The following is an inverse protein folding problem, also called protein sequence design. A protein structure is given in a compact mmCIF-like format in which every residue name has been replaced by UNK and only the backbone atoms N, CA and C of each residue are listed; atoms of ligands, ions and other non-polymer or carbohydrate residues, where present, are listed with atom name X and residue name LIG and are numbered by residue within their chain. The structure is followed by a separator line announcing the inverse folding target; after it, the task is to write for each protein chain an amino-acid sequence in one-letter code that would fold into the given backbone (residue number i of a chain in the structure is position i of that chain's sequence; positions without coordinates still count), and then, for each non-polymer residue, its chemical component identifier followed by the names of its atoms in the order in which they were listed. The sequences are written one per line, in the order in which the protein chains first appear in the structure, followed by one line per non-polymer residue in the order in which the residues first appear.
data_IF_142320284134
#
_entry.id   IF_142320284134
#
_cell.length_a   1.000
_cell.length_b   1.000
_cell.length_c   1.000
_cell.angle_alpha   90.00
_cell.angle_beta   90.00
_cell.angle_gamma   90.00
#
_symmetry.space_group_name_H-M   'P 1'
#
loop_
_entity.id
_entity.type
_entity.pdbx_description
1 polymer ?
#
# COMPACT_ATOMS: atom_id res chain seq x y z
N UNK A 1 3.78 -9.92 8.93
CA UNK A 1 3.02 -8.44 9.04
C UNK A 1 1.97 -8.75 10.09
N UNK A 2 1.98 -9.15 11.22
CA UNK A 2 0.65 -9.79 12.19
C UNK A 2 0.07 -8.77 13.16
N UNK A 3 1.13 -7.54 13.41
CA UNK A 3 0.32 -6.54 13.81
C UNK A 3 -0.37 -5.56 12.85
N UNK A 4 0.07 -5.56 11.61
CA UNK A 4 -0.62 -4.65 10.92
C UNK A 4 -2.56 -5.41 10.67
N UNK A 5 -2.13 -6.54 10.60
CA UNK A 5 -3.44 -6.96 10.65
C UNK A 5 -4.63 -7.37 11.22
N UNK A 6 -3.87 -7.31 12.77
CA UNK A 6 -4.63 -7.53 13.64
C UNK A 6 -4.85 -6.08 14.52
N UNK A 7 -4.17 -4.75 14.20
CA UNK A 7 -4.66 -3.69 14.47
C UNK A 7 -5.63 -2.89 13.22
N UNK A 8 -5.22 -3.48 11.80
CA UNK A 8 -6.34 -3.15 10.85
C UNK A 8 -7.77 -3.83 11.22
N UNK A 9 -8.09 -4.91 11.54
CA UNK A 9 -9.31 -5.70 11.96
C UNK A 9 -9.74 -5.05 12.93
N UNK A 10 -8.99 -4.54 14.19
CA UNK A 10 -9.45 -4.08 15.17
C UNK A 10 -10.27 -2.44 15.02
N UNK A 11 -9.65 -2.01 14.04
CA UNK A 11 -10.34 -0.26 14.31
C UNK A 11 -11.57 -0.58 13.07
N UNK A 12 -11.36 -1.87 11.88
CA UNK A 12 -13.25 -1.87 11.38
C UNK A 12 -13.82 -2.62 12.29
N UNK A 13 -13.77 -2.91 13.18
CA UNK A 13 -15.01 -3.32 13.95
C UNK A 13 -15.16 -2.43 15.12
N UNK A 14 -14.80 -1.07 15.12
CA UNK A 14 -14.53 0.25 15.97
C UNK A 14 -14.65 1.40 14.81
N UNK A 15 -14.93 1.56 13.35
CA UNK A 15 -15.05 2.58 12.42
C UNK A 15 -16.51 3.44 12.62
N UNK A 16 -16.41 4.68 12.53
CA UNK A 16 -17.63 5.18 12.52
C UNK A 16 -18.08 5.87 10.83
N UNK A 17 -16.70 5.82 10.27
CA UNK A 17 -16.55 6.92 9.16
C UNK A 17 -16.61 5.76 7.93
N UNK A 18 -15.93 4.66 8.54
CA UNK A 18 -15.48 3.46 6.84
C UNK A 18 -16.15 2.18 7.79
N UNK A 19 -17.20 1.37 6.66
CA UNK A 19 -17.70 0.05 6.61
C UNK A 19 -17.31 -0.83 6.09
N UNK A 20 -16.66 -1.84 6.17
CA UNK A 20 -16.56 -3.11 4.99
C UNK A 20 -17.78 -3.68 5.14
N UNK A 21 -18.79 -4.20 4.16
CA UNK A 21 -19.40 -4.60 3.07
C UNK A 21 -19.14 -5.85 3.27
N UNK A 22 -19.34 -6.83 3.70
CA UNK A 22 -19.53 -8.23 3.59
C UNK A 22 -20.30 -9.24 1.80
N UNK A 23 -21.04 -8.32 1.29
CA UNK A 23 -21.52 -8.60 0.24
C UNK A 23 -21.06 -8.05 -0.82
N UNK A 24 -20.04 -6.85 -0.80
CA UNK A 24 -19.00 -6.27 -1.60
C UNK A 24 -17.59 -7.06 -1.35
N UNK A 25 -17.54 -7.80 -0.63
CA UNK A 25 -16.30 -8.79 -0.32
C UNK A 25 -16.59 -10.11 -0.85
N UNK A 26 -17.84 -10.52 -0.75
CA UNK A 26 -18.28 -11.82 -1.70
C UNK A 26 -18.13 -11.82 -3.48
N UNK A 27 -18.72 -10.72 -3.59
CA UNK A 27 -19.07 -10.04 -4.62
C UNK A 27 -17.32 -10.32 -5.50
N UNK A 28 -16.52 -9.50 -4.88
CA UNK A 28 -15.33 -9.52 -5.63
C UNK A 28 -14.89 -10.48 -5.38
N UNK A 29 -14.34 -11.28 -4.63
CA UNK A 29 -13.77 -12.84 -4.19
C UNK A 29 -14.51 -13.94 -5.09
N UNK A 30 -15.50 -13.81 -5.03
CA UNK A 30 -16.48 -14.49 -6.55
C UNK A 30 -16.04 -13.88 -7.73
N UNK A 31 -15.66 -13.04 -7.93
CA UNK A 31 -15.18 -12.46 -9.90
C UNK A 31 -13.73 -13.07 -9.62
N UNK A 32 -13.00 -12.93 -8.32
CA UNK A 32 -11.55 -13.09 -9.01
C UNK A 32 -10.86 -14.50 -8.63
N UNK A 33 -11.49 -15.55 -8.07
CA UNK A 33 -11.54 -16.89 -7.72
C UNK A 33 -10.89 -17.56 -8.47
N UNK A 34 -11.50 -17.27 -10.15
CA UNK A 34 -10.97 -18.01 -11.48
C UNK A 34 -9.39 -17.19 -11.91
N UNK A 35 -9.78 -15.86 -11.78
CA UNK A 35 -8.78 -15.30 -12.74
C UNK A 35 -8.28 -14.32 -11.90
N UNK A 36 -6.56 -14.83 -11.02
CA UNK A 36 -6.10 -13.75 -10.48
C UNK A 36 -5.23 -12.75 -11.31
N UNK A 37 -5.19 -11.72 -11.68
CA UNK A 37 -4.29 -11.21 -12.57
C UNK A 37 -2.50 -11.31 -11.96
N UNK A 38 -1.49 -11.70 -12.75
CA UNK A 38 -0.70 -12.16 -12.37
C UNK A 38 0.32 -9.85 -12.72
N UNK A 39 0.77 -9.72 -11.42
CA UNK A 39 1.59 -8.38 -11.42
C UNK A 39 2.66 -8.40 -11.84
N UNK A 40 3.13 -7.41 -13.03
CA UNK A 40 4.69 -7.20 -13.16
C UNK A 40 5.20 -6.81 -12.07
N UNK A 41 6.48 -6.44 -11.68
CA UNK A 41 6.73 -5.24 -10.73
C UNK A 41 7.10 -4.05 -11.95
N UNK A 42 7.82 -4.41 -13.03
CA UNK A 42 8.58 -3.07 -13.98
C UNK A 42 7.33 -3.07 -14.65
N UNK A 43 5.97 -2.23 -13.91
CA UNK A 43 5.22 -2.09 -14.87
C UNK A 43 5.08 -0.53 -16.06
N UNK A 44 5.32 -0.46 -17.28
CA UNK A 44 5.52 0.13 -17.74
C UNK A 44 7.10 1.11 -18.28
N UNK A 45 8.26 -0.13 -17.63
CA UNK A 45 9.60 0.64 -17.47
C UNK A 45 10.06 1.24 -16.93
N UNK A 46 9.54 2.23 -16.03
CA UNK A 46 9.32 3.06 -15.10
C UNK A 46 10.65 3.23 -14.60
N UNK A 47 10.88 1.67 -13.47
CA UNK A 47 11.77 1.71 -12.12
C UNK A 47 13.07 1.49 -13.21
N UNK A 48 13.99 1.97 -12.16
CA UNK A 48 15.53 1.18 -12.19
C UNK A 48 16.21 0.09 -12.02
N UNK A 49 16.25 -0.56 -12.94
CA UNK A 49 17.10 -2.04 -12.39
C UNK A 49 18.52 -1.94 -13.05
N UNK A 50 19.52 -2.57 -12.66
CA UNK A 50 20.61 -3.24 -12.37
C UNK A 50 21.40 -4.26 -12.33
N UNK A 51 20.60 -5.29 -11.01
CA UNK A 51 20.54 -6.19 -10.68
C UNK A 51 21.95 -6.22 -9.42
N UNK A 52 21.60 -4.95 -9.24
CA UNK A 52 23.04 -4.64 -8.25
C UNK A 52 22.70 -3.86 -7.23
N UNK A 53 23.75 -2.93 -6.12
CA UNK A 53 23.30 -2.33 -5.07
C UNK A 53 22.73 -1.05 -4.94
N UNK A 54 22.87 -0.56 -6.19
CA UNK A 54 22.46 0.69 -6.66
C UNK A 54 20.66 0.60 -6.76
N UNK A 55 20.52 -0.80 -7.46
CA UNK A 55 18.60 -1.15 -7.36
C UNK A 55 18.44 -1.22 -5.95
N UNK A 56 18.99 -1.69 -4.95
CA UNK A 56 18.52 -1.06 -3.79
C UNK A 56 18.48 -0.39 -3.23
N UNK A 57 19.54 0.49 -3.66
CA UNK A 57 19.11 2.04 -2.97
C UNK A 57 18.33 2.68 -3.52
N UNK A 58 18.07 2.50 -4.86
CA UNK A 58 16.97 3.13 -5.76
C UNK A 58 15.16 3.11 -4.72
N UNK A 59 15.14 1.61 -4.97
CA UNK A 59 14.06 1.07 -3.64
C UNK A 59 13.92 1.79 -2.66
N UNK A 60 14.76 1.61 -2.04
CA UNK A 60 14.81 2.18 -0.18
C UNK A 60 14.71 3.94 -0.79
N UNK A 61 15.20 4.39 -1.38
CA UNK A 61 14.50 6.10 -1.59
C UNK A 61 13.15 6.15 -2.35
N UNK A 62 12.97 5.23 -2.94
CA UNK A 62 11.72 4.98 -3.84
C UNK A 62 9.91 4.93 -2.97
N UNK A 63 10.60 4.10 -1.78
CA UNK A 63 9.71 3.62 -0.75
C UNK A 63 9.89 4.65 0.27
N UNK A 64 11.21 5.04 0.49
CA UNK A 64 11.11 5.84 1.93
C UNK A 64 9.86 7.67 1.21
N UNK A 65 9.80 7.34 0.59
CA UNK A 65 9.71 8.80 -0.29
C UNK A 65 7.64 8.70 -0.81
N UNK A 66 7.88 7.60 -0.76
CA UNK A 66 6.08 7.57 -1.41
C UNK A 66 5.03 7.34 -0.22
N UNK A 67 4.63 8.61 -0.34
CA UNK A 67 3.59 9.26 0.62
C UNK A 67 2.33 8.83 0.10
N UNK A 68 1.35 8.30 0.89
CA UNK A 68 -0.15 8.03 0.71
C UNK A 68 -1.11 9.07 0.08
N UNK A 69 -0.41 10.15 0.76
CA UNK A 69 -1.36 11.74 0.27
C UNK A 69 0.15 13.19 -0.16
N UNK A 70 -0.45 13.05 -1.57
CA UNK A 70 0.22 14.28 -2.12
C UNK A 70 -0.34 15.36 -1.88
N UNK A 71 0.14 16.39 -1.31
CA UNK A 71 -0.18 17.35 -0.97
C UNK A 71 -0.30 18.53 -2.76
N UNK A 72 0.44 18.28 -3.90
CA UNK A 72 0.05 18.67 -5.31
C UNK A 72 -0.25 17.69 -5.94
N UNK A 73 -1.48 18.27 -6.71
CA UNK A 73 -2.26 17.64 -7.49
C UNK A 73 -1.47 17.11 -8.71
N UNK A 74 -0.59 17.79 -8.85
CA UNK A 74 0.28 17.55 -10.19
C UNK A 74 1.24 16.24 -10.23
N UNK A 75 1.83 15.94 -8.95
CA UNK A 75 2.53 15.24 -8.43
C UNK A 75 1.86 13.82 -8.42
N UNK A 76 2.24 12.40 -9.00
CA UNK A 76 2.08 11.45 -9.11
C UNK A 76 3.05 10.28 -8.65
N UNK A 77 2.87 9.16 -8.28
CA UNK A 77 3.88 8.16 -7.96
C UNK A 77 4.75 7.97 -9.18
N UNK A 78 4.51 7.73 -10.44
CA UNK A 78 5.18 8.02 -11.84
C UNK A 78 6.27 9.14 -11.93
N UNK A 79 5.68 10.35 -11.81
CA UNK A 79 6.90 11.73 -11.75
C UNK A 79 7.77 11.42 -10.21
N UNK A 80 7.36 10.60 -9.14
CA UNK A 80 8.60 10.53 -7.90
C UNK A 80 9.36 9.53 -9.31
N UNK A 81 9.38 8.34 -9.20
CA UNK A 81 9.78 7.18 -9.61
C UNK A 81 10.57 7.67 -10.70
N UNK A 82 10.27 8.12 -11.47
CA UNK A 82 11.20 8.66 -12.95
C UNK A 82 11.99 9.72 -12.29
N UNK A 83 11.68 11.17 -11.23
CA UNK A 83 12.60 11.85 -10.83
C UNK A 83 13.49 11.15 -10.17
N UNK A 84 13.68 10.12 -9.54
CA UNK A 84 14.91 10.07 -8.66
C UNK A 84 15.56 8.69 -10.09
N UNK A 85 14.63 8.25 -10.57
CA UNK A 85 15.86 7.57 -11.85
C UNK A 85 16.72 8.42 -12.51
N UNK A 86 15.82 9.61 -12.68
CA UNK A 86 17.10 10.59 -13.51
C UNK A 86 17.75 11.10 -12.65
N UNK A 87 17.93 11.83 -11.40
CA UNK A 87 18.50 11.84 -10.45
C UNK A 87 19.79 10.81 -9.94
N UNK A 88 19.59 9.53 -9.70
CA UNK A 88 20.26 8.54 -10.13
C UNK A 88 21.38 8.08 -11.43
N UNK A 89 20.39 8.64 -12.78
CA UNK A 89 21.02 8.44 -14.02
C UNK A 89 22.27 10.00 -14.33
N UNK A 90 21.73 10.77 -13.30
CA UNK A 90 22.18 12.07 -13.64
C UNK A 90 24.04 11.76 -12.66
N UNK A 91 23.48 11.40 -11.31
CA UNK A 91 24.49 11.54 -10.26
C UNK A 91 23.99 9.72 -9.20
N UNK A 92 25.34 8.88 -9.52
CA UNK A 92 25.24 8.03 -8.91
C UNK A 92 25.11 8.23 -7.17
N UNK A 93 25.88 9.49 -6.60
CA UNK A 93 25.64 9.62 -5.37
C UNK A 93 24.57 10.20 -4.64
N UNK A 94 23.68 10.38 -5.23
CA UNK A 94 22.08 10.96 -4.96
C UNK A 94 21.63 10.27 -3.43
N UNK A 95 21.91 9.14 -3.38
CA UNK A 95 22.17 8.51 -2.28
C UNK A 95 22.85 8.18 -1.18
N UNK A 96 23.72 8.82 -1.00
CA UNK A 96 24.51 8.46 -0.24
C UNK A 96 23.97 8.70 1.30
N UNK A 97 24.58 8.14 2.09
CA UNK A 97 24.18 7.87 3.76
C UNK A 97 24.08 9.62 4.14
N UNK A 98 25.06 9.96 4.27
CA UNK A 98 24.85 11.44 4.21
C UNK A 98 23.98 12.60 4.07
N UNK A 99 23.30 12.21 3.09
CA UNK A 99 22.03 12.77 2.13
C UNK A 99 20.82 12.34 2.47
N UNK A 100 20.89 10.75 2.82
CA UNK A 100 19.98 9.92 3.44
C UNK A 100 19.18 10.07 4.81
N UNK A 101 20.08 10.73 5.95
CA UNK A 101 20.10 10.97 7.06
C UNK A 101 18.84 11.88 7.79
N UNK A 102 18.98 12.86 6.68
CA UNK A 102 17.26 13.93 6.62
C UNK A 102 16.15 13.12 6.74
N UNK A 103 16.48 12.26 6.04
CA UNK A 103 14.47 11.48 5.55
C UNK A 103 13.93 10.54 6.75
N UNK A 104 13.05 11.56 7.38
CA UNK A 104 12.10 10.25 8.45
C UNK A 104 11.39 9.84 7.83
N UNK A 105 11.05 8.61 7.62
CA UNK A 105 10.01 7.92 6.92
C UNK A 105 9.13 6.60 7.46
N UNK A 106 9.89 5.30 7.96
CA UNK A 106 9.65 4.09 7.64
C UNK A 106 9.12 4.09 8.68
N UNK A 107 8.53 4.99 9.83
CA UNK A 107 7.43 4.21 10.90
C UNK A 107 6.14 5.33 10.66
N UNK A 108 5.54 4.26 10.03
CA UNK A 108 4.45 4.38 9.58
C UNK A 108 2.99 3.63 10.88
N UNK A 109 2.91 4.56 11.82
CA UNK A 109 2.09 4.08 12.89
C UNK A 109 1.33 5.19 13.17
N UNK A 110 0.18 4.98 14.38
CA UNK A 110 -0.64 6.10 14.77
C UNK A 110 -1.78 5.62 16.16
N UNK A 111 -2.33 6.69 16.65
CA UNK A 111 -3.55 6.31 17.32
C UNK A 111 -4.57 6.50 17.35
N UNK A 112 -5.52 5.40 17.41
CA UNK A 112 -6.62 5.49 17.43
C UNK A 112 -7.34 4.88 18.53
N UNK A 113 -8.40 6.22 18.55
CA UNK A 113 -9.34 5.50 19.84
C UNK A 113 -8.54 5.40 21.49
N UNK A 114 -7.35 5.34 21.40
CA UNK A 114 -6.68 5.41 22.73
C UNK A 114 -5.41 4.27 22.13
N UNK A 115 -5.96 3.68 20.77
CA UNK A 115 -4.89 1.97 20.75
C UNK A 115 -3.59 2.75 19.54
N UNK A 116 -2.73 1.88 19.94
CA UNK A 116 -1.60 1.84 19.14
C UNK A 116 -1.84 1.23 17.67
N UNK A 117 -1.60 1.48 16.57
CA UNK A 117 -2.06 0.97 15.16
C UNK A 117 -1.18 0.98 14.54
N UNK A 118 -0.80 0.11 13.53
CA UNK A 118 0.27 0.01 12.64
C UNK A 118 -0.01 -0.10 11.45
N UNK A 119 0.44 0.38 10.03
CA UNK A 119 0.32 0.08 9.02
C UNK A 119 1.44 -0.06 7.88
N UNK A 120 2.75 0.31 8.42
CA UNK A 120 3.95 0.25 8.00
C UNK A 120 4.35 0.13 6.49
N UNK A 121 3.09 0.98 5.70
CA UNK A 121 3.04 0.99 4.49
C UNK A 121 4.44 1.25 3.86
N UNK A 122 5.39 1.82 4.23
CA UNK A 122 6.13 2.30 3.29
C UNK A 122 7.81 0.90 3.36
N UNK A 123 7.58 0.07 4.68
CA UNK A 123 8.36 -0.74 4.85
C UNK A 123 8.18 -1.86 3.82
N UNK A 124 6.31 -2.24 4.39
CA UNK A 124 5.74 -3.10 2.92
C UNK A 124 6.11 -3.33 1.56
N UNK A 125 5.90 -2.05 1.34
CA UNK A 125 6.58 -1.75 0.01
C UNK A 125 8.19 -2.34 -0.62
N UNK A 126 8.93 -1.09 0.25
CA UNK A 126 10.13 -1.95 0.29
C UNK A 126 10.75 -3.49 0.00
N UNK A 127 10.00 -4.15 0.87
CA UNK A 127 10.19 -5.61 1.16
C UNK A 127 9.80 -6.14 -0.21
N UNK A 128 8.31 -6.04 -0.53
CA UNK A 128 7.86 -6.34 -1.87
C UNK A 128 8.38 -5.64 -3.23
N UNK A 129 9.09 -4.40 -3.73
CA UNK A 129 9.93 -4.54 -4.31
C UNK A 129 11.09 -4.97 -4.21
N UNK A 130 11.51 -5.20 -3.21
CA UNK A 130 13.11 -5.95 -3.29
C UNK A 130 12.37 -7.50 -3.81
N UNK A 131 11.88 -8.36 -3.50
CA UNK A 131 11.06 -8.95 -4.10
C UNK A 131 10.64 -9.21 -5.25
N UNK A 132 10.13 -8.08 -5.93
CA UNK A 132 9.47 -8.24 -7.31
C UNK A 132 10.59 -8.18 -8.17
N UNK A 133 11.62 -7.08 -7.46
CA UNK A 133 12.91 -6.54 -9.12
C UNK A 133 13.86 -7.93 -9.02
N UNK A 134 13.96 -8.51 -7.71
CA UNK A 134 14.97 -9.53 -8.18
C UNK A 134 13.97 -10.75 -8.11
N UNK A 135 12.86 -11.18 -8.26
CA UNK A 135 12.24 -12.13 -8.17
C UNK A 135 12.33 -13.10 -6.92
N UNK A 136 12.41 -12.80 -5.97
CA UNK A 136 12.78 -13.36 -4.68
C UNK A 136 13.96 -14.56 -4.75
N UNK A 137 15.16 -13.34 -5.73
CA UNK A 137 16.60 -14.13 -5.09
C UNK A 137 17.45 -12.79 -4.87
N UNK A 138 18.61 -13.41 -3.79
CA UNK A 138 19.34 -12.62 -3.19
C UNK A 138 18.86 -11.34 -2.97
N UNK A 139 19.07 -10.05 -3.02
CA UNK A 139 18.41 -8.94 -2.56
C UNK A 139 16.93 -8.60 -2.24
N UNK A 140 16.00 -10.00 -2.83
CA UNK A 140 14.63 -10.33 -2.58
C UNK A 140 14.71 -11.27 -2.27
N UNK A 141 15.61 -12.18 -1.89
CA UNK A 141 15.00 -13.47 -1.11
C UNK A 141 14.59 -13.02 0.55
N UNK A 142 13.62 -13.81 0.75
CA UNK A 142 12.40 -13.41 1.99
C UNK A 142 12.08 -14.84 2.17
N UNK A 143 11.76 -15.56 3.41
CA UNK A 143 11.02 -16.79 3.86
C UNK A 143 10.01 -16.32 4.26
N UNK A 144 9.40 -15.32 4.26
CA UNK A 144 8.09 -14.71 4.81
C UNK A 144 7.67 -13.66 3.71
N UNK A 145 7.71 -13.33 2.65
CA UNK A 145 7.15 -12.60 1.69
C UNK A 145 6.01 -12.26 1.51
N UNK A 146 4.93 -13.56 2.00
CA UNK A 146 3.44 -14.11 1.73
C UNK A 146 3.24 -13.16 3.43
N UNK A 147 3.79 -12.85 4.12
CA UNK A 147 3.31 -12.57 5.14
C UNK A 147 2.55 -10.71 5.20
N UNK A 148 3.96 -9.90 4.09
CA UNK A 148 3.13 -8.73 3.67
C UNK A 148 1.70 -8.52 2.96
N UNK A 149 0.81 -7.60 3.48
CA UNK A 149 -0.37 -7.42 3.17
C UNK A 149 -0.48 -5.99 2.14
N UNK A 150 -2.11 -5.48 1.77
CA UNK A 150 -1.96 -4.55 0.94
C UNK A 150 -1.70 -3.26 1.53
N UNK A 151 -1.22 -2.23 0.64
CA UNK A 151 -0.56 -1.49 0.72
C UNK A 151 -1.73 0.22 1.14
N UNK A 152 -1.62 0.71 2.32
CA UNK A 152 -2.69 1.61 2.55
C UNK A 152 -2.35 2.84 2.20
N UNK A 153 -2.57 2.98 0.53
CA UNK A 153 -2.95 4.32 0.29
C UNK A 153 -4.29 4.71 -0.32
N UNK A 154 -4.08 6.16 -1.00
CA UNK A 154 -5.61 6.82 -1.22
C UNK A 154 -6.19 6.18 -2.23
N UNK A 155 -5.74 5.23 -3.04
CA UNK A 155 -6.23 4.77 -4.46
C UNK A 155 -7.42 3.38 -3.79
N UNK A 156 -6.72 2.98 -2.97
CA UNK A 156 -7.06 1.53 -2.62
C UNK A 156 -8.80 1.83 -1.90
N UNK A 157 -8.89 2.82 -1.17
CA UNK A 157 -10.42 3.16 -0.22
C UNK A 157 -11.29 3.57 -1.13
N UNK A 158 -10.68 4.49 -2.71
CA UNK A 158 -11.56 4.80 -3.45
C UNK A 158 -12.13 3.80 -4.63
N UNK A 159 -11.01 2.75 -4.59
CA UNK A 159 -11.70 1.47 -5.85
C UNK A 159 -12.33 0.72 -4.80
N UNK A 160 -12.33 0.11 -3.61
CA UNK A 160 -13.00 -0.48 -3.03
C UNK A 160 -14.22 -0.15 -2.46
N UNK A 161 -14.36 1.40 -2.56
CA UNK A 161 -16.10 2.36 -2.08
C UNK A 161 -16.58 1.94 -3.80
N UNK A 162 -15.73 2.07 -5.09
CA UNK A 162 -16.76 1.22 -6.36
C UNK A 162 -16.91 0.09 -6.30
N UNK A 163 -15.96 -0.40 -5.93
CA UNK A 163 -16.49 -1.75 -6.02
C UNK A 163 -17.62 -2.29 -4.91
N UNK A 164 -18.05 -1.58 -4.27
CA UNK A 164 -19.35 -1.59 -3.11
C UNK A 164 -18.71 -2.68 -2.07
N UNK A 165 -17.34 -2.55 -1.61
CA UNK A 165 -16.50 -3.27 -0.92
C UNK A 165 -16.67 -2.51 0.54
N UNK A 166 -16.08 -1.25 0.45
CA UNK A 166 -16.14 -0.36 1.37
C UNK A 166 -17.48 0.60 1.26
N UNK A 167 -18.02 1.37 2.16
CA UNK A 167 -19.36 2.12 2.71
C UNK A 167 -18.90 2.99 3.51
N UNK A 168 -18.96 4.99 3.04
CA UNK A 168 -18.57 5.21 3.79
C UNK A 168 -19.76 6.63 4.72
N UNK A 169 -19.56 6.95 5.17
CA UNK A 169 -20.25 7.82 6.51
C UNK A 169 -20.56 8.71 5.42
N UNK A 170 -22.14 9.60 5.74
CA UNK A 170 -22.40 10.94 4.70
C UNK A 170 -21.31 11.92 4.80
N UNK A 171 -20.88 11.67 6.57
CA UNK A 171 -19.71 12.87 6.78
C UNK A 171 -18.61 12.99 5.90
N UNK A 172 -18.15 11.78 6.04
CA UNK A 172 -16.88 11.31 5.06
C UNK A 172 -16.62 11.57 3.82
N UNK A 173 -18.08 11.30 2.80
CA UNK A 173 -18.29 10.79 1.22
C UNK A 173 -18.94 12.64 1.28
N UNK A 174 -19.24 13.31 2.23
CA UNK A 174 -19.35 14.89 1.75
C UNK A 174 -17.67 15.68 1.94
N UNK A 175 -17.30 15.18 2.87
CA UNK A 175 -15.84 15.47 3.15
C UNK A 175 -14.80 15.14 1.52
N UNK A 176 -15.30 14.24 1.40
CA UNK A 176 -14.63 14.28 -0.15
C UNK A 176 -15.28 14.39 -1.40
N UNK A 177 -16.27 14.87 -1.57
CA UNK A 177 -17.13 15.03 -2.19
C UNK A 177 -16.88 16.95 -3.00
N UNK A 178 -16.63 17.77 -1.59
CA UNK A 178 -15.77 18.63 -1.39
C UNK A 178 -14.46 19.02 -1.56
N UNK A 179 -13.42 18.23 -2.21
CA UNK A 179 -12.26 18.17 -1.99
C UNK A 179 -11.70 18.43 -0.59
N UNK A 180 -12.50 18.73 0.37
CA UNK A 180 -11.75 18.88 1.91
C UNK A 180 -10.50 17.58 2.54
N UNK A 181 -9.69 18.17 2.41
CA UNK A 181 -8.26 17.78 3.02
C UNK A 181 -8.56 17.30 3.98
N UNK A 182 -8.18 15.27 4.31
CA UNK A 182 -8.68 14.66 5.50
C UNK A 182 -6.93 14.78 6.03
N UNK A 183 -7.12 15.14 7.20
CA UNK A 183 -5.89 15.65 7.89
C UNK A 183 -4.95 14.12 8.41
N UNK A 184 -3.94 14.13 8.34
CA UNK A 184 -3.37 12.63 7.94
C UNK A 184 -3.13 12.67 9.87
N UNK A 185 -3.79 11.20 10.30
CA UNK A 185 -3.95 11.04 11.80
C UNK A 185 -5.32 11.06 12.23
N UNK A 186 -5.85 11.73 11.33
CA UNK A 186 -7.86 11.62 11.89
C UNK A 186 -8.29 10.57 12.06
N UNK A 187 -9.68 10.64 12.44
CA UNK A 187 -10.15 8.98 12.41
C UNK A 187 -10.19 8.72 11.33
N UNK A 188 -10.58 9.71 10.59
CA UNK A 188 -11.29 9.30 8.75
C UNK A 188 -9.92 9.17 8.24
N UNK A 189 -8.79 9.29 8.17
CA UNK A 189 -8.10 9.12 7.09
C UNK A 189 -7.30 7.73 8.01
N UNK A 190 -7.54 7.47 9.36
CA UNK A 190 -7.37 6.22 9.70
C UNK A 190 -7.72 5.17 9.41
N UNK A 191 -9.31 5.10 9.48
CA UNK A 191 -10.19 4.31 8.97
C UNK A 191 -10.27 4.01 7.32
N UNK A 192 -10.18 5.03 6.50
CA UNK A 192 -10.23 4.91 5.44
C UNK A 192 -8.74 3.85 5.56
N UNK A 193 -7.85 4.04 5.73
CA UNK A 193 -6.56 2.80 5.64
C UNK A 193 -6.51 1.96 6.06
N UNK A 194 -7.16 1.75 7.71
CA UNK A 194 -7.47 0.53 8.58
C UNK A 194 -8.50 -0.41 7.56
N UNK A 195 -9.31 0.35 7.47
CA UNK A 195 -10.59 -0.78 6.83
C UNK A 195 -10.31 -1.43 5.25
N UNK A 196 -9.44 -0.94 4.24
CA UNK A 196 -8.56 -1.12 3.05
C UNK A 196 -8.13 -2.09 3.80
N UNK A 197 -7.28 -2.41 4.26
CA UNK A 197 -6.44 -3.64 4.61
C UNK A 197 -7.05 -4.34 4.69
N UNK A 198 -8.17 -4.07 5.78
CA UNK A 198 -8.87 -5.83 6.69
C UNK A 198 -10.06 -6.19 4.93
N UNK A 199 -10.89 -4.99 4.81
CA UNK A 199 -11.34 -5.74 3.68
C UNK A 199 -10.75 -6.65 2.90
N UNK A 200 -9.33 -5.85 2.07
CA UNK A 200 -8.26 -7.17 1.05
C UNK A 200 -8.18 -8.53 1.79
N UNK A 201 -7.61 -8.12 2.98
CA UNK A 201 -7.35 -9.71 3.69
C UNK A 201 -8.82 -10.13 3.57
N UNK A 202 -10.04 -9.86 4.15
CA UNK A 202 -10.84 -10.59 3.97
C UNK A 202 -11.26 -11.35 2.34
N UNK A 203 -11.08 -10.64 1.63
CA UNK A 203 -11.11 -10.99 -0.09
C UNK A 203 -10.26 -11.65 0.01
N UNK A 204 -9.11 -11.81 0.39
CA UNK A 204 -7.71 -13.01 0.28
C UNK A 204 -8.02 -14.45 0.99
N UNK A 205 -8.61 -14.04 2.11
CA UNK A 205 -9.23 -15.33 2.73
C UNK A 205 -10.30 -16.01 2.32
N UNK A 206 -11.50 -15.07 1.66
CA UNK A 206 -12.54 -15.91 0.91
C UNK A 206 -12.14 -16.64 -0.32
N UNK A 207 -11.28 -15.90 -1.17
CA UNK A 207 -10.62 -16.57 -2.46
C UNK A 207 -9.85 -18.17 -2.17
N UNK A 208 -8.92 -17.97 -0.63
CA UNK A 208 -8.46 -18.85 -0.92
C UNK A 208 -9.18 -19.82 0.02
N UNK A 209 -10.16 -19.72 0.79
CA UNK A 209 -11.46 -20.53 0.91
C UNK A 209 -12.37 -21.38 -0.02
N UNK A 210 -12.44 -20.80 -1.19
CA UNK A 210 -13.41 -21.02 -2.50
C UNK A 210 -12.20 -21.73 -3.15
N UNK A 211 -11.06 -21.37 -3.39
CA UNK A 211 -10.40 -21.78 -4.88
C UNK A 211 -9.28 -22.79 -4.28
N UNK A 212 -8.62 -22.57 -3.04
CA UNK A 212 -7.26 -23.33 -2.46
C UNK A 212 -6.12 -22.08 -2.94
N UNK A 213 -6.08 -21.69 -3.95
CA UNK A 213 -5.29 -20.68 -4.27
C UNK A 213 -4.97 -19.76 -3.06
N UNK A 214 -3.34 -19.35 -3.15
CA UNK A 214 -2.87 -18.39 -2.16
C UNK A 214 -3.19 -17.19 -3.28
N UNK A 215 -3.38 -16.30 -3.01
CA UNK A 215 -3.12 -14.75 -3.07
C UNK A 215 -2.43 -14.05 -2.50
N UNK A 216 -1.92 -13.00 -3.58
CA UNK A 216 -0.72 -12.05 -2.39
C UNK A 216 -1.01 -10.64 -3.12
N UNK A 217 -1.15 -10.14 -2.55
CA UNK A 217 -2.29 -9.00 -3.21
C UNK A 217 -1.21 -7.32 -2.73
N UNK A 218 -0.44 -7.70 -2.60
CA UNK A 218 0.46 -6.21 -2.16
C UNK A 218 0.80 -5.66 -4.07
N UNK A 219 0.11 -6.26 -4.64
CA UNK A 219 0.48 -5.81 -6.38
C UNK A 219 -0.82 -5.26 -6.86
N UNK A 220 -1.78 -4.92 -5.74
CA UNK A 220 -2.99 -4.71 -7.00
C UNK A 220 -3.42 -3.34 -7.24
N UNK A 221 -2.32 -2.58 -6.47
CA UNK A 221 -2.65 -1.10 -6.02
C UNK A 221 -1.54 -0.15 -6.95
N UNK A 222 -1.15 -0.17 -7.93
CA UNK A 222 0.35 0.55 -8.45
C UNK A 222 -0.54 0.63 -10.02
N UNK A 223 -1.40 -0.22 -10.28
CA UNK A 223 -2.21 -0.01 -11.87
C UNK A 223 -2.91 1.33 -12.35
#
# INVERSE_FOLDING_TARGET
MEAVRATSAWVASRSSHVTVDSSGVEKVAERMKDSIPKVEWDFEGIHYFDGGPLTVQYLFVLDALNFCFWPDKDMTYDHLAAGLKEALQNDKSAFDADRLQKYTGFRDHTVYKGHQIFLYKRAQIFAADLWGAFKGQGYGEFNDIESVTMFADYIVPAVLEQLGVLKFSPSLANMIESNREISSGSEEEVELRACSVHAVEEIRELIHRKSGKQVIFYCFILQ
#
